data_IF_810284520519
#
_entry.id   IF_810284520519
#
_cell.length_a   1.000
_cell.length_b   1.000
_cell.length_c   1.000
_cell.angle_alpha   90.00
_cell.angle_beta   90.00
_cell.angle_gamma   90.00
#
_symmetry.space_group_name_H-M   'P 1'
#
loop_
_entity.id
_entity.type
_entity.pdbx_description
1 polymer ?
#
# COMPACT_ATOMS: atom_id res chain seq x y z
N UNK A 1 1.33 2.68 -35.71
CA UNK A 1 0.54 2.69 -35.16
C UNK A 1 0.63 3.94 -34.13
N UNK A 2 -0.15 5.04 -33.82
CA UNK A 2 -0.31 5.74 -33.23
C UNK A 2 -1.18 5.32 -31.99
N UNK A 3 -0.35 4.97 -30.47
CA UNK A 3 -1.23 4.34 -29.15
C UNK A 3 -1.29 5.50 -28.29
N UNK A 4 -2.39 5.69 -27.46
CA UNK A 4 -2.64 6.34 -26.30
C UNK A 4 -1.84 6.26 -25.08
N UNK A 5 -1.15 6.46 -24.08
CA UNK A 5 -0.89 6.17 -22.97
C UNK A 5 -2.18 6.55 -21.80
N UNK A 6 -2.53 5.33 -21.15
CA UNK A 6 -3.13 5.69 -20.52
C UNK A 6 -2.49 5.31 -18.74
N UNK A 7 -3.64 5.61 -17.59
CA UNK A 7 -3.34 5.37 -16.38
C UNK A 7 -4.15 4.67 -15.82
N UNK A 8 -4.17 3.39 -15.17
CA UNK A 8 -5.92 2.78 -14.63
C UNK A 8 -5.39 3.30 -13.22
N UNK A 9 -6.23 3.26 -12.09
CA UNK A 9 -6.44 3.42 -11.06
C UNK A 9 -7.81 1.65 -10.59
N UNK A 10 -6.06 1.00 -10.23
CA UNK A 10 -6.77 -0.88 -9.41
C UNK A 10 -6.63 -0.79 -7.85
N UNK A 11 -7.59 -1.34 -7.61
CA UNK A 11 -7.65 -1.83 -6.38
C UNK A 11 -7.79 -3.46 -6.24
N UNK A 12 -7.34 -4.08 -4.96
CA UNK A 12 -7.17 -5.36 -5.08
C UNK A 12 -6.80 -5.85 -3.71
N UNK A 13 -7.63 -7.23 -3.31
CA UNK A 13 -7.26 -8.10 -1.86
C UNK A 13 -6.18 -8.75 -2.04
N UNK A 14 -5.31 -8.19 -1.62
CA UNK A 14 -3.34 -8.86 -2.05
C UNK A 14 -3.37 -10.30 -1.32
N UNK A 15 -4.58 -10.53 -0.41
CA UNK A 15 -4.55 -12.50 0.19
C UNK A 15 -4.52 -12.96 -0.89
N UNK A 16 -5.52 -12.59 -1.96
CA UNK A 16 -5.95 -13.47 -3.31
C UNK A 16 -4.54 -14.03 -4.25
N UNK A 17 -3.05 -12.82 -4.40
CA UNK A 17 -2.22 -12.79 -5.02
C UNK A 17 -0.98 -12.79 -4.41
N UNK A 18 0.09 -13.53 -5.14
CA UNK A 18 1.40 -13.58 -4.97
C UNK A 18 2.07 -12.16 -5.23
N UNK A 19 1.39 -11.19 -4.85
CA UNK A 19 2.13 -9.83 -5.15
C UNK A 19 2.08 -9.25 -6.76
N UNK A 20 1.90 -7.99 -6.97
CA UNK A 20 1.84 -7.41 -8.26
C UNK A 20 2.58 -8.04 -9.31
N UNK A 21 3.87 -8.36 -9.19
CA UNK A 21 4.94 -8.32 -10.09
C UNK A 21 4.41 -9.65 -10.77
N UNK A 22 4.35 -10.24 -11.79
CA UNK A 22 4.44 -10.97 -12.77
C UNK A 22 5.53 -12.41 -12.40
N UNK A 23 5.12 -13.55 -11.88
CA UNK A 23 5.99 -14.92 -11.82
C UNK A 23 5.84 -16.39 -12.67
N UNK A 24 6.55 -17.15 -12.23
CA UNK A 24 6.04 -18.08 -12.80
C UNK A 24 5.08 -19.22 -12.19
N UNK A 25 4.93 -18.85 -11.15
CA UNK A 25 3.99 -19.43 -10.27
C UNK A 25 3.12 -19.02 -9.42
N UNK A 26 1.58 -19.15 -9.94
CA UNK A 26 0.27 -18.29 -9.20
C UNK A 26 0.09 -17.36 -9.60
N UNK A 27 -1.32 -17.05 -9.13
CA UNK A 27 -1.82 -15.22 -9.50
C UNK A 27 -1.07 -14.56 -9.34
N UNK A 28 -0.93 -13.73 -9.90
CA UNK A 28 -0.05 -12.60 -9.74
C UNK A 28 -1.08 -10.67 -9.90
N UNK A 29 -1.37 -9.76 -9.52
CA UNK A 29 -1.89 -8.69 -10.18
C UNK A 29 -1.87 -8.99 -11.63
N UNK A 30 -0.40 -8.11 -11.43
CA UNK A 30 -0.02 -7.80 -12.72
C UNK A 30 -0.06 -8.97 -14.16
N UNK A 31 -0.32 -10.06 -13.71
CA UNK A 31 -0.63 -10.84 -14.86
C UNK A 31 -2.16 -11.01 -15.34
N UNK A 32 -2.76 -11.18 -13.98
CA UNK A 32 -4.48 -11.27 -14.03
C UNK A 32 -4.47 -10.02 -14.52
N UNK A 33 -4.43 -8.61 -14.55
CA UNK A 33 -4.95 -7.69 -15.27
C UNK A 33 -4.72 -7.24 -16.70
N UNK A 34 -3.11 -8.12 -16.78
CA UNK A 34 -2.88 -7.87 -18.70
C UNK A 34 -3.47 -9.40 -19.26
N UNK A 35 -3.72 -9.82 -18.42
CA UNK A 35 -5.12 -11.24 -18.98
C UNK A 35 -6.02 -10.55 -19.18
N UNK A 36 -6.84 -9.95 -18.64
CA UNK A 36 -8.07 -9.32 -18.52
C UNK A 36 -8.02 -8.49 -19.84
N UNK A 37 -6.49 -7.47 -20.02
CA UNK A 37 -6.47 -6.48 -21.58
C UNK A 37 -6.60 -7.72 -22.61
N UNK A 38 -5.74 -8.17 -22.43
CA UNK A 38 -5.43 -9.39 -23.63
C UNK A 38 -6.85 -9.99 -24.54
N UNK A 39 -7.87 -10.39 -23.19
CA UNK A 39 -9.36 -10.93 -23.73
C UNK A 39 -10.15 -9.55 -24.42
N UNK A 40 -9.56 -8.27 -24.16
CA UNK A 40 -10.11 -7.02 -25.44
C UNK A 40 -9.50 -6.72 -26.44
N UNK A 41 -8.19 -7.12 -26.89
CA UNK A 41 -7.28 -7.24 -27.89
C UNK A 41 -6.43 -6.37 -27.67
N UNK A 42 -5.63 -5.91 -26.35
CA UNK A 42 -4.95 -4.76 -25.89
C UNK A 42 -3.94 -5.70 -25.27
N UNK A 43 -2.30 -5.57 -25.94
CA UNK A 43 -1.49 -6.14 -25.98
C UNK A 43 -0.40 -5.25 -25.48
N UNK A 44 -0.67 -5.24 -24.12
CA UNK A 44 0.63 -3.86 -23.47
C UNK A 44 0.81 -4.38 -22.18
N UNK A 45 2.05 -4.01 -21.63
CA UNK A 45 2.45 -4.67 -20.77
C UNK A 45 2.40 -3.70 -19.58
N UNK A 46 2.34 -3.69 -18.54
CA UNK A 46 1.80 -2.56 -17.36
C UNK A 46 2.85 -2.06 -16.60
N UNK A 47 3.52 -1.07 -16.43
CA UNK A 47 4.08 -0.19 -15.52
C UNK A 47 3.44 0.14 -14.12
N UNK A 48 3.49 -0.78 -12.82
CA UNK A 48 2.94 -0.05 -11.71
C UNK A 48 3.80 0.77 -10.98
N UNK A 49 3.13 1.50 -10.33
CA UNK A 49 3.40 2.87 -9.35
C UNK A 49 4.38 2.31 -8.26
N UNK A 50 3.80 1.70 -7.74
CA UNK A 50 4.53 0.31 -6.21
C UNK A 50 4.34 -1.14 -6.60
N UNK A 51 5.34 -1.48 -6.64
CA UNK A 51 4.77 -2.98 -6.06
C UNK A 51 4.56 -3.48 -4.78
N UNK A 52 3.88 -4.18 -4.68
CA UNK A 52 3.47 -4.70 -3.26
C UNK A 52 3.60 -6.29 -3.35
N UNK A 53 4.01 -6.64 -2.76
CA UNK A 53 4.47 -7.97 -1.48
C UNK A 53 3.40 -8.81 -1.87
N UNK A 54 3.34 -10.22 -1.95
CA UNK A 54 2.65 -10.98 -1.65
C UNK A 54 1.65 -11.16 -0.36
N UNK A 55 0.27 -10.64 -0.25
CA UNK A 55 -0.85 -10.59 0.55
C UNK A 55 -0.68 -8.94 1.03
N UNK A 56 -0.04 -8.21 0.44
CA UNK A 56 -0.35 -6.36 0.46
C UNK A 56 -1.47 -5.69 -0.63
N UNK A 57 -2.66 -5.53 0.45
CA UNK A 57 -3.46 -4.80 -0.52
C UNK A 57 -2.75 -3.60 -1.06
N UNK A 58 -4.39 -3.53 -2.22
CA UNK A 58 -4.25 -1.79 -2.42
C UNK A 58 -5.63 -1.42 -2.74
N UNK A 59 -5.76 0.03 -2.19
CA UNK A 59 -6.62 0.70 -2.47
C UNK A 59 -6.64 1.83 -3.89
N UNK A 60 -5.64 2.25 -3.90
CA UNK A 60 -5.44 2.73 -5.05
C UNK A 60 -3.84 2.93 -5.41
N UNK A 61 -3.91 1.17 -6.37
CA UNK A 61 -2.59 1.48 -7.14
C UNK A 61 -2.90 1.99 -8.46
N UNK A 62 -1.46 2.63 -9.22
CA UNK A 62 -1.73 3.38 -9.98
C UNK A 62 -0.66 2.25 -11.19
N UNK A 63 -1.42 2.02 -12.19
CA UNK A 63 -0.44 1.53 -13.92
C UNK A 63 -0.40 1.85 -15.13
N UNK A 64 0.25 2.03 -15.75
CA UNK A 64 0.32 2.72 -16.97
C UNK A 64 0.67 1.49 -17.92
N UNK A 65 0.21 1.99 -19.10
CA UNK A 65 -0.30 0.99 -20.42
C UNK A 65 -0.37 2.04 -21.72
N UNK A 66 -0.45 1.20 -23.11
CA UNK A 66 -0.62 1.77 -23.91
C UNK A 66 -1.92 1.53 -24.70
N UNK A 67 -2.68 2.02 -25.36
CA UNK A 67 -3.56 1.07 -25.49
C UNK A 67 -4.29 1.98 -27.14
N UNK A 68 -4.93 1.45 -28.13
CA UNK A 68 -5.03 1.45 -29.23
C UNK A 68 -6.24 3.23 -29.05
N UNK A 69 -6.06 4.56 -30.03
CA UNK A 69 -6.40 5.77 -29.81
C UNK A 69 -7.62 6.32 -29.66
N UNK A 70 -8.39 4.90 -30.56
CA UNK A 70 -10.27 5.18 -30.23
C UNK A 70 -10.50 3.89 -29.25
N UNK A 71 -9.37 4.08 -28.22
CA UNK A 71 -10.46 3.22 -27.24
C UNK A 71 -11.01 3.89 -25.79
N UNK A 72 -12.49 3.34 -25.92
CA UNK A 72 -13.07 4.00 -24.89
C UNK A 72 -13.00 3.55 -23.20
N UNK A 73 -12.30 4.25 -22.53
CA UNK A 73 -11.70 4.49 -21.23
C UNK A 73 -12.06 4.02 -19.93
N UNK A 74 -13.97 4.71 -20.10
CA UNK A 74 -14.88 4.22 -19.20
C UNK A 74 -15.33 3.02 -19.44
N UNK A 75 -15.37 2.16 -20.54
CA UNK A 75 -15.87 0.65 -20.54
C UNK A 75 -14.98 -0.13 -20.44
N UNK A 76 -13.27 0.90 -20.82
CA UNK A 76 -12.60 0.03 -20.55
C UNK A 76 -12.12 -0.71 -19.06
N UNK A 77 -12.50 0.64 -18.03
CA UNK A 77 -12.50 0.54 -16.54
C UNK A 77 -13.38 -0.32 -15.94
N UNK A 78 -14.52 -0.42 -16.64
CA UNK A 78 -15.51 -1.04 -16.15
C UNK A 78 -15.81 -2.49 -16.28
N UNK A 79 -14.77 -2.78 -17.15
CA UNK A 79 -14.87 -4.39 -17.79
C UNK A 79 -13.93 -4.79 -17.11
N UNK A 80 -12.35 -4.42 -16.58
CA UNK A 80 -11.17 -4.80 -15.79
C UNK A 80 -11.46 -5.11 -14.10
N UNK A 81 -12.50 -6.13 -14.10
CA UNK A 81 -12.85 -6.49 -12.67
C UNK A 81 -12.93 -8.19 -12.55
N UNK A 82 -12.56 -8.83 -11.20
CA UNK A 82 -12.91 -9.82 -10.55
C UNK A 82 -13.02 -9.58 -9.17
N UNK A 83 -13.22 -10.76 -8.79
CA UNK A 83 -13.72 -11.12 -7.65
C UNK A 83 -13.12 -10.47 -6.41
N UNK A 84 -11.36 -10.49 -6.55
CA UNK A 84 -10.79 -9.94 -5.86
C UNK A 84 -9.69 -8.44 -6.20
N UNK A 85 -10.46 -8.10 -7.42
CA UNK A 85 -9.94 -6.71 -7.64
C UNK A 85 -10.13 -5.94 -8.55
N UNK A 86 -10.43 -5.22 -9.31
CA UNK A 86 -10.81 -4.15 -10.09
C UNK A 86 -10.33 -3.07 -10.34
N UNK A 87 -11.08 -2.33 -11.24
CA UNK A 87 -10.03 -0.72 -12.27
C UNK A 87 -11.28 0.12 -11.73
N UNK A 88 -10.92 0.94 -10.82
CA UNK A 88 -12.00 2.41 -10.38
C UNK A 88 -12.16 3.05 -11.89
N UNK A 89 -11.10 3.58 -12.25
CA UNK A 89 -11.15 4.59 -13.67
C UNK A 89 -10.27 4.42 -14.36
N UNK A 90 -10.38 4.58 -15.82
CA UNK A 90 -9.18 4.94 -16.50
C UNK A 90 -9.07 6.23 -17.59
N UNK A 91 -8.02 7.08 -17.42
CA UNK A 91 -8.12 7.97 -17.75
C UNK A 91 -6.22 8.06 -19.03
N UNK A 92 -6.69 8.96 -20.27
CA UNK A 92 -5.19 9.64 -20.61
C UNK A 92 -4.26 9.74 -20.34
N UNK A 93 -3.23 9.66 -20.17
CA UNK A 93 -1.84 10.24 -19.66
C UNK A 93 -1.18 11.15 -20.42
N UNK A 94 -0.50 12.49 -19.94
CA UNK A 94 0.34 13.20 -20.47
C UNK A 94 1.75 12.36 -20.98
N UNK A 95 2.34 12.86 -22.29
CA UNK A 95 3.65 12.99 -22.60
C UNK A 95 4.51 12.39 -21.70
N UNK A 96 5.34 11.62 -21.80
CA UNK A 96 6.68 11.51 -20.36
C UNK A 96 5.81 10.66 -19.27
N UNK A 97 4.61 10.74 -18.64
CA UNK A 97 3.97 10.18 -18.17
C UNK A 97 4.78 8.46 -17.57
N UNK A 98 5.01 8.15 -16.56
CA UNK A 98 5.48 6.88 -16.41
C UNK A 98 4.74 6.65 -14.62
N UNK A 99 4.01 5.53 -14.13
CA UNK A 99 3.35 5.07 -13.51
C UNK A 99 4.55 5.18 -11.98
N UNK A 100 5.84 3.98 -12.76
CA UNK A 100 6.39 4.02 -11.67
C UNK A 100 7.79 5.02 -11.20
N UNK A 101 7.61 6.10 -12.44
CA UNK A 101 8.82 7.33 -12.43
C UNK A 101 8.32 8.64 -11.77
N UNK A 102 6.79 9.26 -12.10
CA UNK A 102 5.87 10.22 -11.91
C UNK A 102 5.65 10.43 -10.54
N UNK A 103 4.98 9.31 -9.85
CA UNK A 103 4.55 9.76 -8.41
C UNK A 103 5.48 10.18 -7.51
N UNK A 104 5.02 11.04 -7.20
CA UNK A 104 5.77 12.31 -6.06
C UNK A 104 5.28 11.96 -4.67
N UNK A 105 4.14 11.02 -3.98
CA UNK A 105 3.91 10.51 -2.94
C UNK A 105 3.43 9.18 -3.03
N UNK A 106 3.86 8.61 -2.03
CA UNK A 106 2.89 7.20 -1.30
C UNK A 106 2.59 7.10 -0.05
N UNK A 107 1.65 6.95 -0.15
CA UNK A 107 0.88 6.62 1.31
C UNK A 107 0.56 5.18 1.64
N UNK A 108 0.32 4.37 2.66
CA UNK A 108 0.30 3.32 2.79
C UNK A 108 -0.03 3.40 4.35
N UNK A 109 -0.82 2.25 4.96
CA UNK A 109 -1.89 2.50 6.04
C UNK A 109 -1.88 0.82 6.62
N UNK A 110 -1.58 0.79 7.59
CA UNK A 110 -1.07 -0.31 8.35
C UNK A 110 -2.46 -0.63 9.54
N UNK A 111 -3.24 -1.81 9.32
CA UNK A 111 -3.77 -2.11 10.49
C UNK A 111 -3.31 -3.29 11.68
N UNK A 112 -3.62 -2.99 13.00
CA UNK A 112 -2.96 -4.01 13.92
C UNK A 112 -3.89 -3.50 14.78
N UNK A 113 -4.11 -4.44 15.39
CA UNK A 113 -4.88 -5.09 17.17
C UNK A 113 -4.36 -5.77 18.16
N UNK A 114 -4.64 -5.97 19.12
CA UNK A 114 -4.65 -6.39 20.60
C UNK A 114 -5.46 -7.18 20.88
N UNK A 115 -5.12 -8.94 19.91
CA UNK A 115 -6.52 -9.83 19.99
C UNK A 115 -7.01 -9.70 18.65
N UNK A 116 -7.99 -10.68 18.34
CA UNK A 116 -8.60 -10.97 17.65
C UNK A 116 -9.31 -9.59 16.92
N UNK A 117 -9.03 -9.10 15.30
CA UNK A 117 -9.69 -8.38 15.04
C UNK A 117 -10.80 -8.11 14.54
N UNK A 118 -12.06 -7.64 14.46
CA UNK A 118 -13.19 -7.57 14.20
C UNK A 118 -13.61 -8.24 12.55
N UNK A 119 -15.05 -8.70 12.87
CA UNK A 119 -14.78 -9.27 11.64
C UNK A 119 -14.66 -8.93 10.01
N UNK A 120 -14.74 -7.57 10.17
CA UNK A 120 -14.92 -6.77 8.98
C UNK A 120 -13.63 -6.56 8.74
N UNK A 121 -12.47 -6.62 9.90
CA UNK A 121 -11.11 -6.65 9.52
C UNK A 121 -10.21 -7.57 9.25
N UNK A 122 -11.15 -9.07 9.57
CA UNK A 122 -10.30 -10.48 9.31
C UNK A 122 -9.28 -10.70 8.07
N UNK A 123 -8.13 -10.85 7.75
CA UNK A 123 -7.52 -11.14 6.73
C UNK A 123 -7.09 -9.72 6.27
N UNK A 124 -7.10 -8.66 7.11
CA UNK A 124 -6.83 -7.38 7.01
C UNK A 124 -6.23 -6.13 8.13
N UNK A 125 -6.00 -7.14 8.85
CA UNK A 125 -5.49 -6.13 10.10
C UNK A 125 -4.25 -7.25 11.14
N UNK A 126 -2.71 -7.04 11.72
CA UNK A 126 -2.41 -7.71 12.56
C UNK A 126 -2.87 -7.93 13.86
N UNK A 127 -3.15 -9.41 14.34
CA UNK A 127 -3.78 -9.49 15.73
C UNK A 127 -1.62 -10.10 16.19
N UNK A 128 -1.19 -8.66 17.18
CA UNK A 128 -0.29 -8.58 17.44
C UNK A 128 0.21 -9.80 19.01
N UNK A 129 -1.04 -10.15 19.48
CA UNK A 129 -1.01 -11.29 20.55
C UNK A 129 -0.58 -12.58 20.01
N UNK A 130 -0.59 -12.88 18.37
CA UNK A 130 -0.31 -14.08 17.72
C UNK A 130 1.33 -13.62 17.53
N UNK A 131 1.79 -12.54 17.63
CA UNK A 131 3.42 -12.70 17.28
C UNK A 131 3.81 -12.85 18.78
N UNK A 132 5.25 -13.93 18.75
CA UNK A 132 5.38 -14.47 20.07
C UNK A 132 6.50 -13.51 20.53
N UNK A 133 7.10 -12.35 19.72
CA UNK A 133 8.28 -11.33 20.59
C UNK A 133 7.40 -10.48 20.65
N UNK A 134 5.79 -10.05 20.91
CA UNK A 134 5.31 -8.83 21.36
C UNK A 134 4.00 -9.77 22.29
N UNK A 135 3.25 -10.91 22.08
CA UNK A 135 2.43 -11.84 22.70
C UNK A 135 2.62 -12.07 24.49
N UNK A 136 1.50 -10.99 25.24
CA UNK A 136 1.54 -11.20 26.42
C UNK A 136 2.28 -9.78 27.25
N UNK A 137 2.68 -9.05 26.07
CA UNK A 137 2.96 -7.85 26.58
C UNK A 137 2.06 -6.80 25.78
N UNK A 138 2.15 -5.60 27.26
CA UNK A 138 1.66 -3.93 27.13
C UNK A 138 1.77 -3.19 25.77
N UNK A 139 1.06 -3.62 24.74
CA UNK A 139 1.46 -2.06 23.43
C UNK A 139 1.40 -0.74 23.95
N UNK A 140 2.19 0.00 24.08
CA UNK A 140 2.11 1.31 24.58
C UNK A 140 1.84 2.06 22.54
N UNK A 141 0.65 2.71 22.29
CA UNK A 141 0.15 3.40 21.36
C UNK A 141 0.97 4.77 20.85
N UNK A 142 1.15 5.09 22.21
CA UNK A 142 2.19 6.51 22.16
C UNK A 142 3.94 6.00 21.35
N UNK A 143 4.03 5.30 21.85
CA UNK A 143 5.81 5.00 21.97
C UNK A 143 5.40 4.11 20.58
N UNK A 144 4.61 3.55 20.11
CA UNK A 144 4.09 3.32 18.54
C UNK A 144 4.59 4.62 17.79
N UNK A 145 3.45 5.59 17.76
CA UNK A 145 3.46 6.64 17.05
C UNK A 145 4.97 7.06 17.50
N UNK A 146 5.59 7.53 18.33
CA UNK A 146 6.66 8.15 18.57
C UNK A 146 8.19 7.74 17.82
N UNK A 147 8.13 6.24 18.25
CA UNK A 147 8.78 5.08 17.12
C UNK A 147 8.65 4.98 15.77
N UNK A 148 7.31 5.47 14.97
CA UNK A 148 7.11 5.68 13.66
C UNK A 148 7.35 7.09 13.01
N UNK A 149 7.31 7.91 14.23
CA UNK A 149 7.71 9.65 13.68
C UNK A 149 8.84 9.86 13.88
N UNK A 150 10.18 9.20 14.86
CA UNK A 150 11.44 9.15 14.16
C UNK A 150 11.81 8.48 13.16
N UNK A 151 11.77 7.50 12.54
CA UNK A 151 11.80 7.59 11.16
C UNK A 151 11.33 8.49 9.83
N UNK A 152 10.92 9.41 10.31
CA UNK A 152 10.54 10.37 9.52
C UNK A 152 11.57 11.50 8.95
N UNK A 153 12.02 11.76 7.84
CA UNK A 153 13.19 12.56 7.06
C UNK A 153 13.78 11.85 6.02
N UNK A 154 14.64 12.63 5.51
CA UNK A 154 15.43 12.01 4.94
C UNK A 154 16.50 10.66 5.26
N UNK A 155 16.49 9.71 5.04
CA UNK A 155 17.46 9.28 5.62
C UNK A 155 17.76 7.41 4.61
N UNK A 156 18.92 6.94 5.04
CA UNK A 156 19.49 5.71 4.50
C UNK A 156 18.25 4.71 5.20
N UNK A 157 17.21 3.70 4.11
CA UNK A 157 16.66 3.05 4.88
C UNK A 157 17.18 1.73 5.04
N UNK A 158 18.91 1.45 5.12
CA UNK A 158 19.22 0.17 4.91
C UNK A 158 19.05 -1.16 5.51
N UNK A 159 18.74 -0.77 6.89
CA UNK A 159 18.62 -1.32 8.25
C UNK A 159 16.84 -2.46 7.92
N UNK A 160 15.83 -1.51 7.25
CA UNK A 160 14.89 -1.49 7.03
C UNK A 160 13.98 -1.99 5.65
N UNK A 161 15.15 -2.25 4.95
CA UNK A 161 14.56 -2.91 3.31
C UNK A 161 15.43 -4.43 3.15
N UNK A 162 15.09 -5.01 2.13
CA UNK A 162 15.26 -6.12 1.68
C UNK A 162 16.71 -5.81 1.34
N UNK A 163 18.17 -6.29 1.30
CA UNK A 163 19.44 -6.64 0.45
C UNK A 163 19.17 -6.31 -0.86
N UNK A 164 18.12 -7.09 -1.78
CA UNK A 164 18.26 -7.05 -3.38
C UNK A 164 17.76 -6.07 -3.64
N UNK A 165 16.75 -4.89 -2.63
CA UNK A 165 16.64 -3.12 -2.78
C UNK A 165 18.02 -2.51 -3.18
N UNK A 166 17.99 -1.65 -3.85
CA UNK A 166 18.90 -0.23 -4.22
C UNK A 166 18.71 0.43 -2.91
N UNK A 167 20.34 0.60 -2.42
CA UNK A 167 20.19 1.88 -1.28
C UNK A 167 20.42 3.17 -2.11
N UNK A 168 19.45 3.68 -1.58
CA UNK A 168 19.43 4.98 -1.63
C UNK A 168 18.29 5.60 -0.52
N UNK A 169 19.11 6.93 -0.27
CA UNK A 169 17.99 7.89 0.66
C UNK A 169 16.71 7.61 -0.01
N UNK A 170 15.52 7.55 1.04
CA UNK A 170 14.19 7.78 0.92
C UNK A 170 13.77 9.30 1.86
N UNK A 171 12.92 9.59 1.38
CA UNK A 171 11.80 10.58 2.43
C UNK A 171 10.95 9.81 3.34
N UNK A 172 10.93 9.53 4.29
CA UNK A 172 9.22 9.20 4.74
C UNK A 172 9.00 10.74 5.38
N UNK A 173 8.52 11.46 4.48
CA UNK A 173 7.88 12.51 4.65
C UNK A 173 6.09 12.61 6.10
N UNK A 174 6.17 11.83 6.51
CA UNK A 174 4.88 11.66 7.88
C UNK A 174 4.78 9.72 7.79
N UNK A 175 4.91 9.70 9.38
CA UNK A 175 4.29 8.71 10.11
C UNK A 175 2.98 8.85 11.25
N UNK A 176 1.85 8.59 11.31
CA UNK A 176 1.13 8.89 12.14
C UNK A 176 0.36 7.56 12.73
N UNK A 177 0.36 7.31 14.10
CA UNK A 177 -0.80 6.36 14.42
C UNK A 177 -2.08 6.57 15.30
N UNK A 178 -2.99 6.51 14.87
CA UNK A 178 -4.49 6.66 15.41
C UNK A 178 -5.06 5.33 15.94
N UNK A 179 -5.75 5.39 16.61
CA UNK A 179 -7.20 4.66 17.00
C UNK A 179 -8.48 4.55 16.64
N UNK A 180 -9.03 3.63 15.66
CA UNK A 180 -9.87 3.08 15.00
C UNK A 180 -11.28 3.12 15.92
N UNK A 181 -12.50 3.76 16.03
CA UNK A 181 -13.84 3.70 16.34
C UNK A 181 -13.87 1.38 16.96
N UNK A 182 -13.21 0.92 16.18
CA UNK A 182 -13.26 -0.80 16.45
C UNK A 182 -12.38 -1.16 16.68
N UNK A 183 -11.20 -0.44 17.73
CA UNK A 183 -10.10 -0.56 19.13
C UNK A 183 -8.70 -1.05 18.00
N UNK A 184 -9.23 -0.51 16.57
CA UNK A 184 -7.84 -1.14 15.69
C UNK A 184 -6.99 -0.15 16.12
N UNK A 185 -5.39 0.02 16.13
CA UNK A 185 -4.62 0.95 15.64
C UNK A 185 -4.30 1.22 14.24
N UNK A 186 -4.24 2.57 13.71
CA UNK A 186 -4.09 2.32 12.13
C UNK A 186 -2.72 2.99 12.04
N UNK A 187 -1.34 3.03 11.48
CA UNK A 187 -0.48 3.55 11.20
C UNK A 187 -0.50 4.47 9.46
N UNK A 188 -0.43 5.57 9.71
CA UNK A 188 -0.28 5.78 7.99
C UNK A 188 1.19 6.64 8.08
N UNK A 189 1.53 6.00 6.93
CA UNK A 189 3.18 6.51 6.25
C UNK A 189 2.95 6.93 5.03
N UNK A 190 3.12 8.17 4.64
CA UNK A 190 3.60 8.63 3.17
C UNK A 190 4.90 9.22 3.36
N UNK A 191 5.73 9.02 1.80
CA UNK A 191 7.02 9.31 1.45
C UNK A 191 7.15 9.49 -0.28
N UNK A 192 8.52 9.87 -0.70
CA UNK A 192 8.62 9.98 -1.95
C UNK A 192 8.84 8.46 -2.71
N UNK A 193 8.71 7.24 -1.74
CA UNK A 193 8.85 5.70 -2.29
C UNK A 193 9.72 4.81 -0.90
N UNK A 194 9.35 3.78 -1.14
CA UNK A 194 9.47 2.38 -0.44
C UNK A 194 10.43 1.77 -1.02
N UNK A 195 11.48 0.96 -0.03
CA UNK A 195 12.26 -0.41 -0.56
C UNK A 195 11.41 -1.16 -0.08
N UNK A 196 11.94 -2.38 -0.99
CA UNK A 196 11.06 -3.76 -0.30
C UNK A 196 11.19 -4.07 1.09
N UNK A 197 9.96 -4.31 1.35
CA UNK A 197 10.14 -4.33 2.94
C UNK A 197 10.28 -3.72 4.19
N UNK A 198 10.24 -2.29 3.29
CA UNK A 198 10.61 -1.26 4.57
C UNK A 198 9.44 -1.03 5.26
N UNK A 199 8.18 -0.51 4.77
CA UNK A 199 7.08 -0.13 5.51
C UNK A 199 6.76 -1.23 7.04
N UNK A 200 6.85 -2.57 6.10
CA UNK A 200 6.74 -3.76 7.33
C UNK A 200 7.60 -3.74 8.06
N UNK A 201 8.99 -3.35 7.63
CA UNK A 201 10.31 -3.49 9.00
C UNK A 201 10.16 -2.27 9.28
N UNK A 202 9.38 -1.27 9.44
CA UNK A 202 9.58 0.12 10.11
C UNK A 202 8.25 -0.50 11.20
N UNK A 203 7.26 -0.74 10.78
CA UNK A 203 6.22 -1.21 11.90
C UNK A 203 6.32 -2.20 12.28
N UNK A 204 6.95 -3.37 12.02
CA UNK A 204 7.40 -4.77 12.92
C UNK A 204 8.59 -4.27 14.10
N UNK A 205 9.51 -3.58 13.45
CA UNK A 205 10.54 -2.56 14.89
C UNK A 205 10.14 -1.42 15.53
N UNK A 206 8.58 -0.75 15.36
CA UNK A 206 7.83 0.17 15.99
C UNK A 206 7.45 -0.64 17.04
N UNK A 207 6.65 -1.82 16.84
CA UNK A 207 5.33 -2.50 17.60
C UNK A 207 6.57 -3.37 18.38
N UNK A 208 7.52 -3.58 18.33
CA UNK A 208 9.21 -4.31 19.30
C UNK A 208 9.09 -2.93 20.68
N UNK A 209 9.66 -2.05 19.82
CA UNK A 209 9.62 -1.02 20.54
C UNK A 209 8.89 -0.65 21.65
N UNK A 210 7.89 -0.39 20.88
CA UNK A 210 6.12 -0.27 22.09
C UNK A 210 5.76 -1.35 22.72
N UNK A 211 6.22 -2.49 22.58
CA UNK A 211 6.42 -3.78 23.51
C UNK A 211 7.12 -3.76 24.97
N UNK A 212 8.36 -2.89 24.80
CA UNK A 212 9.32 -2.79 25.14
C UNK A 212 10.07 -4.47 25.16
N UNK A 213 10.02 -4.76 24.17
CA UNK A 213 10.70 -6.46 23.27
C UNK A 213 12.14 -6.11 22.86
N UNK A 214 12.44 -4.35 22.75
CA UNK A 214 13.52 -3.69 22.02
C UNK A 214 13.73 -2.73 22.41
N UNK A 215 14.66 -2.23 22.92
CA UNK A 215 15.18 -1.00 23.89
C UNK A 215 14.99 0.24 22.49
N UNK A 216 14.40 1.32 23.13
CA UNK A 216 14.60 3.02 22.48
C UNK A 216 15.69 3.07 21.63
N UNK A 217 17.35 2.92 22.46
CA UNK A 217 18.40 3.27 22.04
C UNK A 217 18.42 2.67 20.64
N UNK A 218 18.55 1.25 20.48
CA UNK A 218 18.68 0.20 19.38
C UNK A 218 17.85 0.55 18.38
N UNK A 219 16.55 1.42 18.68
CA UNK A 219 15.86 1.82 17.45
C UNK A 219 16.52 3.33 16.87
N UNK A 220 17.01 3.33 17.58
CA UNK A 220 17.68 5.34 17.28
C UNK A 220 18.96 4.27 16.45
N UNK A 221 19.67 3.55 17.10
CA UNK A 221 20.86 3.56 16.08
C UNK A 221 20.41 3.26 14.67
N UNK A 222 19.61 2.17 14.20
CA UNK A 222 19.10 1.82 13.27
C UNK A 222 18.64 2.27 12.09
N UNK A 223 17.79 3.45 12.90
CA UNK A 223 17.46 4.43 12.13
C UNK A 223 18.77 5.66 11.79
N UNK A 224 19.73 5.43 12.45
CA UNK A 224 20.57 6.62 12.22
C UNK A 224 22.25 5.97 11.73
N UNK A 225 22.14 4.44 11.74
CA UNK A 225 23.59 3.93 11.12
C UNK A 225 23.43 2.93 10.17
N UNK A 226 22.12 3.01 9.46
CA UNK A 226 22.05 1.74 8.61
C UNK A 226 22.43 0.35 8.78
N UNK A 227 22.63 0.25 10.21
CA UNK A 227 23.17 -1.20 10.53
C UNK A 227 21.64 -1.95 10.61
N UNK A 228 21.90 -3.13 10.65
CA UNK A 228 21.21 -4.12 10.65
C UNK A 228 20.21 -4.69 11.57
N UNK A 229 19.12 -3.75 11.56
CA UNK A 229 18.23 -4.23 12.65
C UNK A 229 17.27 -5.68 12.59
N UNK A 230 17.73 -6.31 14.04
CA UNK A 230 16.97 -7.35 14.01
C UNK A 230 15.66 -7.49 14.33
N UNK A 231 14.74 -6.65 13.22
CA UNK A 231 13.66 -6.25 13.04
C UNK A 231 12.74 -7.44 13.19
N UNK A 232 11.48 -7.48 13.68
CA UNK A 232 10.42 -8.15 12.72
C UNK A 232 9.80 -7.79 12.24
N UNK A 233 9.35 -8.71 10.86
CA UNK A 233 8.61 -8.17 9.36
C UNK A 233 6.74 -8.75 9.62
N UNK A 234 5.98 -7.45 9.74
CA UNK A 234 5.04 -7.09 10.22
C UNK A 234 4.28 -7.70 8.85
N UNK A 235 2.77 -8.60 9.71
CA UNK A 235 2.51 -9.54 7.90
C UNK A 235 2.16 -8.45 6.95
N UNK A 236 2.21 -9.13 5.94
CA UNK A 236 1.55 -8.48 5.04
C UNK A 236 0.23 -8.04 4.59
N UNK A 237 -0.50 -8.87 5.38
CA UNK A 237 -2.49 -8.49 5.30
C UNK A 237 -2.81 -7.56 5.95
N UNK A 238 -1.96 -6.53 7.15
CA UNK A 238 -2.62 -5.71 7.77
C UNK A 238 -1.58 -4.35 6.69
N UNK A 239 -1.24 -4.82 5.96
CA UNK A 239 -0.35 -3.02 5.11
C UNK A 239 -1.74 -3.21 3.65
N UNK A 240 -1.98 -1.85 3.24
CA UNK A 240 -2.53 -1.09 2.36
C UNK A 240 -1.96 -0.07 1.80
N UNK A 241 -1.45 -0.64 0.15
CA UNK A 241 -0.98 0.50 -0.42
C UNK A 241 -2.50 1.90 -0.36
N UNK A 242 -2.49 2.84 -0.02
CA UNK A 242 -3.54 3.20 0.65
C UNK A 242 -3.77 4.40 -0.94
N UNK A 243 -2.62 5.23 -0.80
CA UNK A 243 -3.14 6.41 -2.31
C UNK A 243 -1.78 6.62 -2.82
N UNK A 244 -1.30 7.31 -4.03
CA UNK A 244 -0.37 7.59 -4.86
C UNK A 244 -0.73 9.10 -5.41
N UNK A 245 0.10 9.92 -4.81
CA UNK A 245 -0.12 11.45 -5.29
C UNK A 245 0.92 11.66 -6.61
N UNK A 246 0.50 12.19 -7.66
CA UNK A 246 1.57 12.89 -8.69
C UNK A 246 2.00 14.33 -8.84
N UNK A 247 2.50 14.97 -8.66
CA UNK A 247 3.25 16.37 -9.10
C UNK A 247 2.55 16.89 -10.50
N UNK A 248 1.70 18.13 -10.00
CA UNK A 248 1.00 18.76 -11.19
C UNK A 248 0.08 17.89 -11.94
N UNK A 249 -0.97 16.50 -10.93
CA UNK A 249 -1.83 15.82 -11.59
C UNK A 249 -3.10 16.68 -11.14
N UNK A 250 -4.12 17.46 -10.99
CA UNK A 250 -5.41 17.53 -10.88
C UNK A 250 -6.23 16.78 -12.99
N UNK A 251 -4.92 16.95 -13.32
CA UNK A 251 -5.63 16.95 -15.03
C UNK A 251 -6.01 15.11 -15.44
N UNK A 252 -5.62 14.03 -14.70
CA UNK A 252 -6.04 13.14 -14.79
C UNK A 252 -6.67 12.18 -13.62
N UNK A 253 -6.35 12.46 -12.54
CA UNK A 253 -6.95 11.94 -11.22
C UNK A 253 -8.81 11.45 -11.02
N UNK A 254 -9.20 10.29 -11.04
CA UNK A 254 -10.60 10.70 -11.22
C UNK A 254 -10.71 11.35 -10.11
N UNK A 255 -12.33 12.37 -10.53
CA UNK A 255 -12.66 13.18 -9.20
C UNK A 255 -12.78 12.17 -7.96
N UNK A 256 -12.52 12.47 -7.02
CA UNK A 256 -13.13 12.09 -5.50
C UNK A 256 -14.41 10.80 -5.37
N UNK A 257 -15.56 11.49 -6.23
CA UNK A 257 -16.73 10.57 -6.65
C UNK A 257 -16.36 9.12 -7.49
N UNK A 258 -15.39 9.89 -8.40
CA UNK A 258 -15.52 8.57 -9.63
C UNK A 258 -14.71 7.44 -9.23
N UNK A 259 -13.45 7.49 -7.91
CA UNK A 259 -12.87 6.29 -7.18
C UNK A 259 -14.55 5.20 -6.58
N UNK A 260 -14.23 4.36 -7.62
CA UNK A 260 -15.21 3.17 -7.27
C UNK A 260 -16.13 2.93 -6.18
N UNK A 261 -17.46 3.30 -6.56
CA UNK A 261 -18.56 3.25 -5.29
C UNK A 261 -18.78 1.76 -5.05
N UNK A 262 -17.98 1.07 -4.67
CA UNK A 262 -18.25 -0.69 -4.37
C UNK A 262 -16.57 -0.80 -4.35
N UNK A 263 -15.80 -0.23 -3.70
CA UNK A 263 -14.66 -0.96 -3.01
C UNK A 263 -15.19 -1.61 -1.50
N UNK A 264 -14.31 -3.00 -1.50
CA UNK A 264 -14.62 -4.33 -1.03
C UNK A 264 -14.69 -2.95 1.00
N UNK A 265 -15.56 -3.60 1.94
CA UNK A 265 -15.47 -3.17 2.81
C UNK A 265 -13.89 -3.05 4.04
N UNK A 266 -12.98 -3.62 3.67
CA UNK A 266 -12.23 -3.73 3.77
C UNK A 266 -10.91 -2.38 3.45
N UNK A 267 -10.95 -1.77 2.68
CA UNK A 267 -10.47 -0.88 1.88
C UNK A 267 -11.21 0.41 1.95
N UNK A 268 -13.08 0.35 2.29
CA UNK A 268 -13.25 1.53 2.50
C UNK A 268 -13.67 2.07 4.43
N UNK A 269 -12.55 3.08 4.31
CA UNK A 269 -12.58 3.72 5.90
C UNK A 269 -13.70 4.69 6.21
N UNK A 270 -14.01 5.33 4.88
CA UNK A 270 -14.67 6.99 5.00
C UNK A 270 -16.71 6.17 4.85
N UNK A 271 -17.11 5.32 4.66
CA UNK A 271 -18.51 4.80 5.01
C UNK A 271 -18.77 4.61 6.26
N UNK A 272 -18.21 4.83 6.90
CA UNK A 272 -18.69 5.03 8.60
C UNK A 272 -19.01 6.37 8.96
N UNK A 273 -18.96 7.52 7.87
CA UNK A 273 -19.08 8.93 8.14
C UNK A 273 -20.70 9.30 7.59
N UNK A 274 -21.13 8.37 6.68
CA UNK A 274 -22.74 8.15 6.11
C UNK A 274 -23.39 8.16 7.15
N UNK A 275 -24.04 6.67 7.63
CA UNK A 275 -24.10 6.38 8.68
C UNK A 275 -24.47 7.16 10.48
N UNK A 276 -24.14 8.01 10.71
CA UNK A 276 -24.28 8.75 11.63
C UNK A 276 -24.83 9.89 11.51
N UNK A 277 -25.35 10.21 10.45
CA UNK A 277 -25.93 11.17 10.07
C UNK A 277 -27.35 11.11 9.46
N UNK A 278 -28.07 10.38 9.77
CA UNK A 278 -29.38 9.77 9.30
C UNK A 278 -29.93 8.93 10.69
N UNK A 279 -29.90 9.53 11.90
CA UNK A 279 -30.95 9.21 12.85
C UNK A 279 -31.09 9.83 13.36
#
# INVERSE_FOLDING_TARGET
MRSLRVALWLHYRGTAFRGWQRQLQGPTVQATVEEALRARGIASGLAAASRTDRGVHARQQVASLRVPPDTDLVALAAALRGPDWGCAAAAGAPRGFHAQWSPSIKEYRYRLCLGAPPARWSGSAWDLTTEPRVAGRRLDPELLARALGAACGRRDFGAFHAASSVRRSRTLESATVRGTHDGLLEARLSGDGFGRYQVRALLGGAALVASGSVPWHTWQEALGRAVQFEGLLAPPHGLILWSIAFAGAPLFAPGAGALCPRLPPFLDADREKGQARGG
#
